data_IF_289988414997
#
_entry.id   IF_289988414997
#
_cell.length_a   1.000
_cell.length_b   1.000
_cell.length_c   1.000
_cell.angle_alpha   90.00
_cell.angle_beta   90.00
_cell.angle_gamma   90.00
#
_symmetry.space_group_name_H-M   'P 1'
#
loop_
_entity.id
_entity.type
_entity.pdbx_description
1 polymer ?
#
# COMPACT_ATOMS: atom_id res chain seq x y z
N UNK A 1 68.89 -0.85 4.92
CA UNK A 1 67.98 -2.20 4.99
C UNK A 1 66.71 -2.24 6.19
N UNK A 2 65.84 -1.78 5.41
CA UNK A 2 64.26 -1.79 6.37
C UNK A 2 63.80 -2.39 7.68
N UNK A 3 63.16 -2.15 8.79
CA UNK A 3 62.25 -0.84 8.69
C UNK A 3 61.96 -0.64 10.21
N UNK A 4 61.59 0.38 10.25
CA UNK A 4 60.87 1.53 11.32
C UNK A 4 59.36 1.31 11.33
N UNK A 5 59.12 0.55 12.64
CA UNK A 5 57.66 0.52 13.00
C UNK A 5 57.35 2.07 13.00
N UNK A 6 56.36 3.09 12.57
CA UNK A 6 55.33 3.90 12.90
C UNK A 6 53.68 3.65 13.57
N UNK A 7 53.56 3.27 14.62
CA UNK A 7 51.74 3.29 15.22
C UNK A 7 51.73 4.86 15.01
N UNK A 8 49.83 4.84 14.16
CA UNK A 8 49.22 6.01 13.79
C UNK A 8 48.86 6.08 14.85
N UNK A 9 47.82 7.24 15.10
CA UNK A 9 46.76 7.42 16.42
C UNK A 9 45.50 7.22 16.08
N UNK A 10 45.10 5.88 16.03
CA UNK A 10 43.62 6.03 16.03
C UNK A 10 42.87 6.58 17.57
N UNK A 11 42.57 7.95 17.58
CA UNK A 11 41.91 8.20 18.83
C UNK A 11 41.44 9.17 18.13
N UNK A 12 40.06 9.50 17.35
CA UNK A 12 38.73 10.36 17.17
C UNK A 12 38.21 9.72 16.19
N UNK A 13 37.28 8.65 16.60
CA UNK A 13 36.10 8.51 15.59
C UNK A 13 34.83 7.74 16.54
N UNK A 14 35.48 7.82 18.06
CA UNK A 14 34.75 7.54 18.92
C UNK A 14 33.69 8.34 20.21
N UNK A 15 33.93 9.34 19.47
CA UNK A 15 32.86 10.62 20.34
C UNK A 15 31.43 10.97 19.54
N UNK A 16 31.68 10.65 17.94
CA UNK A 16 30.10 10.65 17.54
C UNK A 16 29.52 10.26 17.30
N UNK A 17 28.99 9.20 17.01
CA UNK A 17 28.15 7.76 17.47
C UNK A 17 27.07 8.16 18.44
N UNK A 18 27.96 8.80 20.24
CA UNK A 18 27.03 8.58 21.38
C UNK A 18 26.51 10.09 21.00
N UNK A 19 26.39 10.66 20.26
CA UNK A 19 25.89 12.04 20.44
C UNK A 19 24.67 11.97 19.49
N UNK A 20 24.57 11.67 18.66
CA UNK A 20 23.30 11.44 17.44
C UNK A 20 21.90 10.22 18.03
N UNK A 21 22.31 9.56 18.69
CA UNK A 21 21.48 8.40 19.18
C UNK A 21 20.84 9.41 20.24
N UNK A 22 21.66 10.15 20.98
CA UNK A 22 21.19 11.10 22.30
C UNK A 22 20.18 12.36 21.66
N UNK A 23 20.84 12.74 20.31
CA UNK A 23 19.67 13.51 19.87
C UNK A 23 18.54 13.46 19.21
N UNK A 24 18.27 12.19 18.98
CA UNK A 24 16.81 11.50 18.34
C UNK A 24 16.30 11.34 20.12
N UNK A 25 16.41 10.80 20.76
CA UNK A 25 15.81 10.59 22.16
C UNK A 25 15.03 12.05 22.76
N UNK A 26 15.93 13.09 22.74
CA UNK A 26 15.40 14.23 23.00
C UNK A 26 14.17 15.12 21.78
N UNK A 27 13.97 14.70 20.76
CA UNK A 27 12.87 15.49 19.86
C UNK A 27 11.83 14.38 19.67
N UNK A 28 12.14 13.21 20.30
CA UNK A 28 10.56 12.43 20.28
C UNK A 28 9.49 13.15 20.86
N UNK A 29 9.45 13.93 22.20
CA UNK A 29 8.16 14.84 22.23
C UNK A 29 7.50 15.68 21.53
N UNK A 30 8.36 16.02 20.25
CA UNK A 30 7.73 16.55 19.58
C UNK A 30 7.06 16.14 18.73
N UNK A 31 7.31 14.67 18.07
CA UNK A 31 6.47 14.05 16.87
C UNK A 31 5.56 13.03 17.52
N UNK A 32 5.05 13.13 18.80
CA UNK A 32 3.60 12.04 18.84
C UNK A 32 2.73 13.08 18.28
N UNK A 33 2.18 11.81 17.26
CA UNK A 33 0.99 11.96 16.15
C UNK A 33 -0.02 12.21 17.14
N UNK A 34 -0.60 13.32 17.39
CA UNK A 34 -1.45 14.55 18.10
C UNK A 34 -2.71 14.26 17.36
N UNK A 35 -3.67 13.33 17.42
CA UNK A 35 -4.89 13.03 17.06
C UNK A 35 -5.96 13.80 17.32
N UNK A 36 -6.58 15.34 17.13
CA UNK A 36 -7.11 15.84 17.79
C UNK A 36 -8.59 15.63 17.74
N UNK A 37 -9.05 14.38 17.66
CA UNK A 37 -10.65 14.06 17.62
C UNK A 37 -10.58 12.83 17.66
N UNK A 38 -10.45 12.63 19.61
CA UNK A 38 -10.27 11.22 20.03
C UNK A 38 -11.76 11.43 20.54
N UNK A 39 -12.93 11.02 19.49
CA UNK A 39 -13.87 10.04 20.20
C UNK A 39 -13.49 8.27 20.15
N UNK A 40 -14.27 8.10 21.29
CA UNK A 40 -13.87 6.53 21.64
C UNK A 40 -13.56 5.64 20.10
N UNK A 41 -12.95 4.59 20.22
CA UNK A 41 -12.36 3.96 18.94
C UNK A 41 -13.47 2.91 18.97
N UNK A 42 -14.01 3.28 17.80
CA UNK A 42 -15.07 2.76 17.13
C UNK A 42 -14.72 1.04 17.69
N UNK A 43 -15.48 0.34 18.25
CA UNK A 43 -15.01 -0.75 18.37
C UNK A 43 -14.55 -1.54 16.82
N UNK A 44 -13.93 -2.07 16.47
CA UNK A 44 -13.92 -3.03 15.18
C UNK A 44 -15.36 -4.14 15.24
N UNK A 45 -15.98 -3.57 14.84
CA UNK A 45 -17.54 -4.62 14.47
C UNK A 45 -17.19 -5.06 13.15
N UNK A 46 -17.55 -6.61 13.20
CA UNK A 46 -17.16 -7.55 12.19
C UNK A 46 -18.29 -8.03 12.12
N UNK A 47 -18.92 -7.66 10.46
CA UNK A 47 -20.02 -8.11 9.97
C UNK A 47 -19.94 -8.68 8.85
N UNK A 48 -20.90 -9.65 8.46
CA UNK A 48 -20.68 -10.49 7.43
C UNK A 48 -21.05 -9.64 5.87
N UNK A 49 -20.22 -9.97 5.15
CA UNK A 49 -20.36 -9.20 3.52
C UNK A 49 -21.60 -8.63 2.81
N UNK A 50 -22.19 -7.86 2.78
CA UNK A 50 -23.24 -7.59 1.57
C UNK A 50 -23.03 -6.48 0.70
N UNK A 51 -23.67 -7.43 -0.54
CA UNK A 51 -23.93 -6.30 -1.90
C UNK A 51 -25.04 -5.33 -1.90
N UNK A 52 -26.04 -5.41 -0.65
CA UNK A 52 -27.55 -4.72 -0.83
C UNK A 52 -27.20 -3.47 0.60
N UNK A 53 -26.23 -3.72 1.89
CA UNK A 53 -25.88 -2.40 2.74
C UNK A 53 -24.56 -2.15 2.75
N UNK A 54 -24.17 -0.69 2.83
CA UNK A 54 -23.31 -0.10 2.93
C UNK A 54 -22.50 -0.69 4.78
N UNK A 55 -21.20 -0.54 4.56
CA UNK A 55 -20.97 -1.21 5.96
C UNK A 55 -20.98 0.33 6.82
N UNK A 56 -21.23 0.60 8.28
CA UNK A 56 -20.77 1.80 9.06
C UNK A 56 -19.30 1.84 9.25
N UNK A 57 -18.81 3.20 9.08
CA UNK A 57 -17.95 3.47 9.20
C UNK A 57 -16.75 2.83 10.74
N UNK A 58 -15.30 1.85 9.96
CA UNK A 58 -15.05 1.24 10.87
C UNK A 58 -15.03 -0.27 11.59
N UNK A 59 -16.89 -0.42 10.76
CA UNK A 59 -16.65 -1.84 10.60
C UNK A 59 -16.06 -2.86 9.86
N UNK A 60 -15.79 -4.12 9.74
CA UNK A 60 -15.01 -4.79 9.01
C UNK A 60 -15.69 -5.82 8.39
N UNK A 61 -15.24 -6.32 7.17
CA UNK A 61 -15.53 -8.22 6.53
C UNK A 61 -15.20 -9.02 7.76
N UNK A 62 -16.21 -9.62 8.76
CA UNK A 62 -15.89 -10.98 9.30
C UNK A 62 -15.28 -12.50 8.24
N UNK A 63 -14.37 -12.93 9.05
CA UNK A 63 -13.70 -14.38 8.10
C UNK A 63 -13.35 -14.01 7.14
N UNK A 64 -12.78 -12.80 6.93
CA UNK A 64 -12.42 -12.01 5.42
C UNK A 64 -11.26 -13.13 5.36
N UNK A 65 -9.87 -13.78 5.58
CA UNK A 65 -8.81 -14.58 5.42
C UNK A 65 -9.53 -15.74 5.02
N UNK A 66 -10.70 -16.45 5.82
CA UNK A 66 -10.91 -17.50 5.32
C UNK A 66 -12.06 -17.73 4.28
N UNK A 67 -12.46 -16.34 4.17
CA UNK A 67 -13.07 -16.04 2.48
C UNK A 67 -12.09 -15.83 1.33
N UNK A 68 -10.76 -15.55 1.17
CA UNK A 68 -10.00 -15.11 0.42
C UNK A 68 -9.47 -16.39 0.18
N UNK A 69 -9.29 -17.07 1.03
CA UNK A 69 -8.42 -18.40 0.43
C UNK A 69 -8.66 -19.41 -0.89
N UNK A 70 -10.28 -19.11 -0.79
CA UNK A 70 -11.17 -19.48 -2.60
C UNK A 70 -10.81 -18.85 -3.44
N UNK A 71 -9.84 -18.79 -4.02
CA UNK A 71 -9.24 -18.12 -5.39
C UNK A 71 -10.40 -18.34 -6.54
N UNK A 72 -11.65 -18.69 -6.44
CA UNK A 72 -12.77 -19.38 -6.77
C UNK A 72 -13.60 -18.71 -6.90
N UNK A 73 -14.06 -17.64 -5.60
CA UNK A 73 -15.12 -17.04 -5.19
C UNK A 73 -14.71 -15.86 -5.02
N UNK A 74 -15.24 -14.62 -5.00
CA UNK A 74 -15.22 -13.04 -4.64
C UNK A 74 -16.20 -13.15 -3.29
N UNK A 75 -15.59 -11.87 -2.80
CA UNK A 75 -16.35 -11.22 -1.51
C UNK A 75 -16.79 -9.55 -2.02
N UNK A 76 -18.10 -9.36 -1.34
CA UNK A 76 -18.66 -8.39 -2.31
C UNK A 76 -19.45 -7.61 -0.86
N UNK A 77 -18.66 -6.40 -1.22
CA UNK A 77 -19.52 -5.25 0.21
C UNK A 77 -19.50 -3.91 -0.44
N UNK A 78 -20.76 -3.52 -0.37
CA UNK A 78 -21.10 -2.17 -0.94
C UNK A 78 -20.81 -1.12 0.04
N UNK A 79 -20.10 -0.06 -0.06
CA UNK A 79 -19.22 1.33 0.67
C UNK A 79 -20.21 2.57 0.45
N UNK A 80 -21.54 2.53 -0.92
CA UNK A 80 -21.70 4.13 -0.92
C UNK A 80 -23.02 3.78 -2.13
N UNK A 81 -23.56 4.81 -2.28
CA UNK A 81 -24.61 4.46 -3.47
C UNK A 81 -24.21 3.46 -4.84
N UNK A 82 -23.07 3.53 -5.07
CA UNK A 82 -22.92 3.23 -6.58
C UNK A 82 -21.75 2.61 -6.34
N UNK A 83 -21.09 2.20 -5.31
CA UNK A 83 -19.70 1.98 -5.06
C UNK A 83 -19.73 0.78 -4.32
N UNK A 84 -18.91 -0.40 -4.55
CA UNK A 84 -18.46 -1.91 -4.38
C UNK A 84 -17.24 -1.87 -4.01
N UNK A 85 -16.45 -2.73 -2.91
CA UNK A 85 -15.85 -3.50 -2.42
C UNK A 85 -15.46 -4.81 -2.70
N UNK A 86 -14.74 -5.10 -4.08
CA UNK A 86 -14.71 -6.17 -4.28
C UNK A 86 -13.22 -6.94 -3.70
N UNK A 87 -13.30 -8.32 -2.92
CA UNK A 87 -12.29 -9.13 -2.78
C UNK A 87 -11.88 -10.01 -3.81
N UNK A 88 -11.16 -10.94 -4.13
CA UNK A 88 -10.52 -11.71 -4.53
C UNK A 88 -9.43 -12.07 -4.16
N UNK A 89 -9.15 -13.58 -3.97
CA UNK A 89 -8.08 -14.17 -3.53
C UNK A 89 -6.74 -13.21 -2.34
N UNK A 90 -6.82 -12.31 -2.09
CA UNK A 90 -6.30 -11.56 -1.33
C UNK A 90 -6.06 -10.09 -1.53
N UNK A 91 -6.72 -10.02 -2.60
CA UNK A 91 -6.07 -8.70 -3.85
C UNK A 91 -7.91 -8.08 -3.85
N UNK A 92 -7.93 -6.44 -3.49
CA UNK A 92 -9.52 -5.57 -3.75
C UNK A 92 -9.69 -5.03 -5.04
N UNK A 93 -10.81 -4.95 -5.96
CA UNK A 93 -10.92 -3.62 -6.65
C UNK A 93 -12.19 -2.88 -6.45
N UNK A 94 -12.04 -1.54 -6.18
CA UNK A 94 -13.05 -1.13 -6.47
C UNK A 94 -14.05 -0.76 -7.44
N UNK A 95 -15.35 -1.04 -7.54
CA UNK A 95 -16.66 -1.09 -8.69
C UNK A 95 -17.27 0.01 -8.61
N UNK A 96 -17.63 0.83 -9.50
CA UNK A 96 -18.57 1.53 -9.79
C UNK A 96 -19.47 1.48 -10.61
N UNK A 97 -21.00 1.27 -9.91
CA UNK A 97 -22.10 0.93 -10.73
C UNK A 97 -22.94 2.07 -11.08
N UNK A 98 -23.24 2.88 -12.61
CA UNK A 98 -24.05 3.47 -12.97
C UNK A 98 -24.62 3.60 -13.71
N UNK A 99 -25.39 4.54 -14.69
CA UNK A 99 -25.77 4.58 -15.95
C UNK A 99 -24.69 4.85 -17.14
N UNK A 100 -23.51 5.04 -17.13
CA UNK A 100 -22.19 4.71 -17.81
C UNK A 100 -22.23 3.19 -18.04
N UNK A 101 -22.49 2.39 -17.46
CA UNK A 101 -21.69 1.05 -17.66
C UNK A 101 -21.24 0.68 -15.87
N UNK A 102 -20.58 0.04 -15.73
CA UNK A 102 -19.44 -0.61 -14.93
C UNK A 102 -17.85 0.29 -15.32
N UNK A 103 -16.94 0.50 -14.19
CA UNK A 103 -16.04 0.93 -14.05
C UNK A 103 -15.13 0.26 -12.71
N UNK A 104 -14.25 -0.59 -13.19
CA UNK A 104 -13.39 -1.44 -12.63
C UNK A 104 -11.91 -0.57 -12.26
N UNK A 105 -11.87 -0.03 -10.97
CA UNK A 105 -10.16 0.57 -10.37
C UNK A 105 -9.63 -0.79 -9.74
N UNK A 106 -8.38 -0.63 -10.88
CA UNK A 106 -7.45 -1.98 -10.01
C UNK A 106 -8.22 -3.07 -10.91
N UNK A 107 -8.16 -3.66 -11.64
CA UNK A 107 -8.58 -5.18 -12.42
C UNK A 107 -8.15 -6.17 -12.02
N UNK A 108 -7.09 -6.01 -10.53
CA UNK A 108 -6.38 -7.47 -10.10
C UNK A 108 -5.54 -7.71 -10.79
N UNK A 109 -4.46 -8.90 -10.77
CA UNK A 109 -3.81 -10.07 -11.34
C UNK A 109 -5.03 -11.02 -12.18
N UNK A 110 -3.87 -11.54 -13.16
CA UNK A 110 -4.52 -12.82 -14.47
C UNK A 110 -5.07 -13.88 -13.81
N UNK A 111 -5.14 -14.19 -12.26
CA UNK A 111 -5.46 -15.37 -12.55
C UNK A 111 -7.11 -15.06 -10.83
N UNK A 112 -7.67 -13.89 -10.96
CA UNK A 112 -8.93 -13.11 -10.27
C UNK A 112 -9.43 -13.07 -11.52
N UNK A 113 -10.12 -12.54 -12.50
CA UNK A 113 -10.59 -11.68 -13.51
C UNK A 113 -12.30 -12.26 -13.50
N UNK A 114 -11.86 -14.24 -13.67
CA UNK A 114 -13.50 -14.98 -13.35
C UNK A 114 -14.02 -14.44 -12.45
N UNK A 115 -13.87 -14.91 -11.02
CA UNK A 115 -14.84 -14.68 -10.20
C UNK A 115 -15.01 -12.90 -10.23
N UNK A 116 -14.45 -12.24 -10.40
CA UNK A 116 -13.99 -10.74 -10.52
C UNK A 116 -15.32 -10.15 -11.28
N UNK A 117 -15.26 -10.95 -13.01
CA UNK A 117 -16.34 -11.08 -13.62
C UNK A 117 -17.89 -11.05 -13.00
N UNK A 118 -17.85 -12.81 -12.01
CA UNK A 118 -19.16 -13.19 -12.12
C UNK A 118 -19.51 -12.28 -10.78
N UNK A 119 -18.93 -12.18 -9.79
CA UNK A 119 -19.20 -10.92 -9.24
C UNK A 119 -20.19 -10.06 -9.02
N UNK A 120 -19.52 -9.29 -10.63
CA UNK A 120 -19.92 -8.00 -11.23
C UNK A 120 -21.20 -8.25 -12.30
N UNK A 121 -21.31 -9.25 -12.72
CA UNK A 121 -22.59 -10.08 -13.08
C UNK A 121 -23.54 -10.29 -11.66
N UNK A 122 -23.42 -10.48 -10.69
CA UNK A 122 -24.39 -10.52 -9.63
C UNK A 122 -24.61 -9.55 -9.47
N UNK A 123 -24.09 -8.49 -9.10
CA UNK A 123 -25.22 -7.17 -8.98
C UNK A 123 -25.34 -6.44 -10.15
N UNK A 124 -25.17 -6.71 -11.60
CA UNK A 124 -25.48 -5.64 -12.69
C UNK A 124 -25.98 -6.66 -13.95
N UNK A 125 -26.67 -6.30 -14.89
CA UNK A 125 -26.41 -6.96 -16.28
C UNK A 125 -25.89 -5.70 -17.21
N UNK A 126 -25.06 -4.24 -16.61
CA UNK A 126 -24.36 -3.74 -17.34
C UNK A 126 -23.63 -3.77 -17.91
N UNK A 127 -22.82 -3.70 -19.18
CA UNK A 127 -21.07 -4.12 -19.39
C UNK A 127 -20.30 -3.10 -18.76
N UNK A 128 -18.99 -3.64 -18.58
CA UNK A 128 -17.98 -3.44 -17.83
C UNK A 128 -17.54 -2.08 -19.03
N UNK A 129 -17.55 -0.81 -18.71
CA UNK A 129 -17.49 0.47 -20.10
C UNK A 129 -16.05 1.24 -19.65
N UNK A 130 -15.37 0.62 -18.49
CA UNK A 130 -13.72 1.56 -17.93
C UNK A 130 -13.33 0.60 -16.80
N UNK A 131 -11.61 0.90 -16.89
CA UNK A 131 -10.88 0.81 -16.13
C UNK A 131 -10.27 1.48 -15.98
N UNK A 132 -9.61 1.58 -14.78
CA UNK A 132 -9.02 2.53 -14.11
C UNK A 132 -7.85 1.91 -13.13
N UNK A 133 -6.92 2.66 -13.67
CA UNK A 133 -5.34 2.41 -13.10
C UNK A 133 -5.19 2.81 -11.65
N UNK A 134 -4.50 2.30 -10.69
CA UNK A 134 -4.12 3.02 -9.40
C UNK A 134 -2.07 3.08 -9.78
N UNK A 135 -1.94 2.07 -10.27
CA UNK A 135 -0.23 2.11 -10.64
C UNK A 135 0.07 0.88 -10.96
N UNK A 136 1.37 1.06 -11.59
CA UNK A 136 1.51 -0.67 -12.58
C UNK A 136 1.92 -1.85 -11.68
N UNK A 137 1.89 -2.28 -10.15
CA UNK A 137 2.40 -3.88 -9.87
C UNK A 137 1.01 -4.53 -10.37
N UNK A 138 2.16 -5.79 -10.59
CA UNK A 138 1.20 -6.35 -11.81
C UNK A 138 0.25 -7.36 -11.09
N UNK A 139 0.03 -6.93 -9.81
CA UNK A 139 -1.11 -7.44 -8.81
C UNK A 139 -2.51 -6.89 -8.94
N UNK A 140 -2.42 -5.43 -9.49
CA UNK A 140 -3.40 -4.25 -9.46
C UNK A 140 -3.78 -4.23 -11.09
N UNK A 141 -2.69 -4.56 -11.71
CA UNK A 141 -3.20 -4.32 -13.10
C UNK A 141 -2.82 -5.23 -14.11
N UNK A 142 -2.45 -6.29 -13.59
CA UNK A 142 -2.11 -7.55 -14.60
C UNK A 142 -3.40 -8.28 -15.44
N UNK A 143 -4.49 -8.11 -14.96
CA UNK A 143 -5.54 -9.08 -15.27
C UNK A 143 -6.57 -8.23 -16.33
N UNK A 144 -5.42 -6.83 -17.02
CA UNK A 144 -6.36 -5.82 -17.27
C UNK A 144 -6.58 -6.63 -19.24
N UNK A 145 -5.19 -7.53 -19.35
CA UNK A 145 -5.41 -8.53 -20.79
C UNK A 145 -7.12 -9.49 -20.73
N UNK A 146 -6.70 -9.97 -19.93
CA UNK A 146 -8.02 -11.35 -19.66
C UNK A 146 -9.19 -10.14 -19.32
N UNK A 147 -9.38 -9.23 -18.33
CA UNK A 147 -10.53 -8.46 -18.46
C UNK A 147 -11.04 -7.64 -19.83
N UNK A 148 -9.74 -7.36 -20.49
CA UNK A 148 -9.98 -6.65 -21.70
C UNK A 148 -10.71 -7.49 -22.87
N UNK A 149 -10.62 -8.82 -23.06
CA UNK A 149 -10.56 -10.14 -23.64
C UNK A 149 -12.17 -10.82 -23.29
N UNK A 150 -12.34 -10.50 -21.98
CA UNK A 150 -13.42 -10.88 -21.67
C UNK A 150 -14.77 -9.83 -22.03
N UNK A 151 -14.34 -8.71 -21.67
CA UNK A 151 -15.38 -7.37 -22.02
C UNK A 151 -15.88 -7.65 -23.72
N UNK A 152 -14.75 -7.94 -24.79
CA UNK A 152 -15.00 -8.18 -26.07
C UNK A 152 -15.42 -9.09 -26.11
N UNK A 153 -15.44 -10.18 -25.69
CA UNK A 153 -16.29 -11.35 -25.52
C UNK A 153 -18.21 -11.48 -25.42
N UNK A 154 -17.67 -10.66 -24.03
CA UNK A 154 -19.01 -10.77 -23.46
C UNK A 154 -20.34 -9.44 -23.83
N UNK A 155 -19.47 -8.24 -24.43
CA UNK A 155 -20.31 -7.17 -24.43
C UNK A 155 -19.68 -6.40 -26.00
N UNK A 156 -20.51 -7.40 -26.75
CA UNK A 156 -20.33 -7.36 -28.39
C UNK A 156 -21.05 -6.06 -28.56
N UNK A 157 -20.54 -4.58 -29.30
CA UNK A 157 -20.79 -3.91 -29.71
C UNK A 157 -21.25 -2.76 -28.41
N UNK A 158 -20.37 -3.01 -27.25
CA UNK A 158 -19.85 -1.78 -26.35
C UNK A 158 -18.78 -0.79 -27.39
N UNK A 159 -19.17 0.40 -26.90
CA UNK A 159 -17.70 1.06 -27.54
C UNK A 159 -16.20 0.87 -27.19
N UNK A 160 -15.23 1.44 -27.90
CA UNK A 160 -14.29 1.43 -26.95
C UNK A 160 -13.69 1.20 -25.55
N UNK A 161 -13.42 0.48 -24.91
CA UNK A 161 -13.20 0.43 -23.47
C UNK A 161 -12.65 1.50 -23.14
N UNK A 162 -12.42 2.25 -21.76
CA UNK A 162 -12.03 3.44 -21.87
C UNK A 162 -10.75 2.75 -20.85
N UNK A 163 -10.10 2.97 -20.67
CA UNK A 163 -8.52 2.96 -19.60
C UNK A 163 -7.80 3.70 -19.27
N UNK A 164 -7.72 4.68 -17.64
CA UNK A 164 -7.91 5.71 -17.37
C UNK A 164 -6.68 5.39 -16.50
N UNK A 165 -5.98 6.58 -16.59
CA UNK A 165 -4.73 6.29 -15.53
C UNK A 165 -3.93 7.79 -15.53
N UNK A 166 -2.90 7.91 -14.50
CA UNK A 166 -2.10 9.01 -14.34
C UNK A 166 -1.41 8.95 -15.22
N UNK A 167 -0.53 9.67 -15.68
CA UNK A 167 1.18 10.21 -16.71
C UNK A 167 1.83 9.17 -16.30
N UNK A 168 2.13 8.99 -15.12
CA UNK A 168 3.38 7.98 -14.30
C UNK A 168 2.77 6.85 -14.62
N UNK A 169 1.79 6.12 -14.40
CA UNK A 169 1.05 4.59 -14.33
C UNK A 169 1.45 4.65 -15.71
N UNK A 170 0.87 5.39 -16.79
CA UNK A 170 1.21 5.14 -18.07
C UNK A 170 2.40 5.00 -19.02
N UNK A 171 3.28 5.88 -18.47
CA UNK A 171 4.70 5.91 -18.22
C UNK A 171 5.16 4.29 -17.75
N UNK A 172 5.13 4.45 -16.58
CA UNK A 172 5.97 2.98 -16.24
C UNK A 172 5.24 1.92 -17.00
N UNK A 173 3.82 1.70 -17.40
CA UNK A 173 3.25 0.43 -18.19
C UNK A 173 4.55 0.17 -19.85
N UNK A 174 4.48 1.44 -20.57
CA UNK A 174 4.95 1.36 -21.41
C UNK A 174 6.75 1.23 -20.95
N UNK A 175 7.21 1.49 -19.84
CA UNK A 175 8.83 1.20 -19.77
C UNK A 175 8.85 -0.09 -19.64
N UNK A 176 8.08 -1.06 -19.22
CA UNK A 176 7.53 -2.38 -19.27
C UNK A 176 7.31 -3.21 -20.32
N UNK A 177 7.01 -2.90 -21.28
CA UNK A 177 6.28 -3.07 -22.46
C UNK A 177 7.59 -4.00 -22.73
N UNK A 178 7.15 -5.62 -23.73
CA UNK A 178 8.28 -6.33 -24.06
C UNK A 178 8.61 -6.28 -26.10
N UNK A 179 9.58 -6.57 -26.37
CA UNK A 179 9.76 -6.69 -27.74
C UNK A 179 8.91 -8.26 -28.22
N UNK A 180 8.33 -8.46 -29.18
CA UNK A 180 7.98 -9.41 -29.83
C UNK A 180 8.95 -10.22 -30.92
N UNK A 181 8.55 -11.06 -31.18
CA UNK A 181 9.49 -11.36 -32.24
C UNK A 181 9.73 -10.68 -34.11
N UNK A 182 8.59 -10.09 -33.65
CA UNK A 182 8.59 -8.86 -35.18
C UNK A 182 8.97 -7.76 -34.35
N UNK A 183 10.05 -7.67 -33.34
CA UNK A 183 10.28 -6.56 -32.59
C UNK A 183 9.36 -5.41 -32.69
N UNK A 184 8.24 -5.61 -31.85
CA UNK A 184 7.17 -4.30 -32.21
C UNK A 184 7.54 -4.70 -30.48
N UNK A 185 7.34 -3.50 -29.52
CA UNK A 185 7.21 -3.08 -28.35
C UNK A 185 5.90 -3.03 -28.01
N UNK A 186 5.26 -3.77 -27.46
CA UNK A 186 3.72 -4.11 -26.79
C UNK A 186 4.03 -3.89 -25.38
N UNK A 187 2.96 -3.27 -24.51
CA UNK A 187 2.77 -3.00 -23.50
C UNK A 187 2.03 -4.84 -22.93
N UNK A 188 3.11 -5.10 -21.43
CA UNK A 188 2.06 -6.52 -20.77
C UNK A 188 0.48 -5.77 -20.60
N UNK A 189 0.04 -5.09 -20.13
CA UNK A 189 -1.27 -4.80 -19.58
C UNK A 189 -1.69 -3.63 -21.65
N UNK A 190 -3.39 -3.86 -21.39
CA UNK A 190 -3.80 -2.57 -21.70
C UNK A 190 -3.55 -1.41 -21.88
N UNK A 191 -2.77 -0.84 -22.27
CA UNK A 191 -2.18 0.85 -22.72
C UNK A 191 -3.63 1.49 -22.25
N UNK A 192 -3.20 2.56 -21.42
CA UNK A 192 -4.33 3.38 -20.92
C UNK A 192 -4.70 4.37 -22.57
N UNK A 193 -5.86 4.69 -22.18
CA UNK A 193 -6.44 5.58 -23.74
C UNK A 193 -6.92 6.51 -22.85
N UNK A 194 -7.02 7.24 -21.95
CA UNK A 194 -7.41 8.38 -21.23
C UNK A 194 -5.94 8.36 -19.67
N UNK A 195 -5.42 9.50 -20.24
CA UNK A 195 -4.05 9.67 -19.55
C UNK A 195 -3.98 11.10 -19.22
N UNK A 196 -4.04 11.06 -17.69
CA UNK A 196 -4.34 12.63 -16.94
C UNK A 196 -2.71 12.80 -16.40
N UNK A 197 -2.61 14.25 -16.46
CA UNK A 197 -1.23 14.99 -15.96
C UNK A 197 -1.74 15.33 -14.52
N UNK A 198 -1.75 14.68 -13.53
CA UNK A 198 -1.60 14.89 -12.02
C UNK A 198 -0.66 15.80 -11.02
N UNK A 199 -0.08 17.00 -11.88
CA UNK A 199 0.54 18.10 -11.66
C UNK A 199 -0.35 18.88 -10.64
N UNK A 200 -1.66 18.44 -10.84
CA UNK A 200 -2.87 19.05 -9.84
C UNK A 200 -3.78 17.81 -9.89
N UNK A 201 -4.99 17.94 -8.98
CA UNK A 201 -5.61 16.75 -9.12
C UNK A 201 -6.48 16.92 -9.94
N UNK A 202 -6.74 15.96 -10.90
CA UNK A 202 -7.61 15.69 -11.55
C UNK A 202 -9.00 15.04 -11.37
N UNK A 203 -10.20 15.24 -12.50
CA UNK A 203 -11.49 15.01 -12.07
C UNK A 203 -11.71 13.93 -13.35
N UNK A 204 -12.36 13.20 -13.50
CA UNK A 204 -13.02 11.94 -14.46
C UNK A 204 -14.03 11.90 -14.06
N UNK A 205 -15.07 12.27 -15.35
CA UNK A 205 -16.53 12.12 -15.05
C UNK A 205 -16.38 10.37 -15.47
N UNK A 206 -17.15 9.87 -15.11
CA UNK A 206 -18.05 8.56 -14.90
C UNK A 206 -19.45 8.66 -14.99
N UNK A 207 -20.49 8.58 -15.95
CA UNK A 207 -21.63 9.30 -15.44
C UNK A 207 -21.79 10.12 -14.83
N UNK A 208 -22.90 9.78 -13.80
CA UNK A 208 -22.93 10.90 -12.20
C UNK A 208 -22.33 10.81 -11.87
N UNK A 209 -21.11 10.36 -11.39
CA UNK A 209 -19.76 10.37 -10.58
C UNK A 209 -18.56 11.55 -10.97
N UNK A 210 -17.97 11.96 -10.66
CA UNK A 210 -16.44 12.69 -10.89
C UNK A 210 -15.51 11.78 -9.40
N UNK A 211 -14.54 11.29 -10.16
CA UNK A 211 -13.80 10.39 -9.73
C UNK A 211 -12.41 11.80 -9.76
N UNK A 212 -11.57 11.67 -8.78
CA UNK A 212 -10.63 12.14 -7.94
C UNK A 212 -9.19 11.71 -8.40
N UNK A 213 -8.40 11.81 -9.40
CA UNK A 213 -7.32 11.09 -9.14
C UNK A 213 -6.27 12.77 -8.81
N UNK A 214 -5.53 11.74 -7.92
CA UNK A 214 -4.11 12.92 -6.81
C UNK A 214 -2.69 12.09 -6.84
N UNK A 215 -2.10 12.60 -7.18
CA UNK A 215 -0.73 12.42 -7.17
C UNK A 215 -0.01 12.28 -5.65
N UNK A 216 0.07 11.15 -4.87
CA UNK A 216 0.50 11.29 -3.52
C UNK A 216 1.47 12.41 -3.40
N UNK A 217 1.41 13.04 -1.88
CA UNK A 217 2.79 13.94 -1.51
C UNK A 217 3.87 13.96 -1.30
N UNK A 218 3.90 12.10 -1.04
CA UNK A 218 5.57 11.57 -0.46
C UNK A 218 5.76 10.61 -1.11
N UNK A 219 5.17 10.21 -2.75
CA UNK A 219 5.63 9.24 -3.17
C UNK A 219 5.92 7.67 -2.56
N UNK A 220 5.21 7.28 -1.43
CA UNK A 220 6.00 6.59 -0.93
C UNK A 220 6.34 5.41 -1.19
N UNK A 221 4.97 4.45 -1.67
CA UNK A 221 4.73 3.17 -2.48
C UNK A 221 5.98 3.08 -3.82
N UNK A 222 5.12 3.69 -4.88
CA UNK A 222 5.92 4.35 -6.06
C UNK A 222 5.68 5.40 -6.59
N UNK A 223 6.48 6.02 -7.64
CA UNK A 223 6.25 6.98 -8.13
C UNK A 223 4.83 7.76 -8.92
N UNK A 224 4.47 6.25 -9.62
CA UNK A 224 2.62 6.19 -10.18
C UNK A 224 2.07 6.00 -9.30
N UNK A 225 2.04 5.56 -7.83
CA UNK A 225 1.30 5.51 -7.23
C UNK A 225 -0.47 6.80 -7.67
N UNK A 226 -1.38 6.32 -7.39
CA UNK A 226 -2.64 7.24 -7.45
C UNK A 226 -3.44 7.23 -6.90
N UNK A 227 -3.47 8.14 -5.63
CA UNK A 227 -4.67 8.54 -4.54
C UNK A 227 -6.14 8.39 -5.62
N UNK A 228 -6.93 7.83 -5.66
CA UNK A 228 -8.19 7.69 -6.31
C UNK A 228 -9.61 8.15 -5.48
N UNK A 229 -9.94 9.18 -5.13
CA UNK A 229 -11.43 9.11 -4.67
C UNK A 229 -12.55 9.45 -5.11
N UNK A 230 -13.60 8.91 -4.47
CA UNK A 230 -14.97 8.95 -5.08
C UNK A 230 -15.52 9.54 -3.80
N UNK A 231 -16.04 10.81 -4.08
CA UNK A 231 -16.24 12.05 -3.00
C UNK A 231 -17.98 11.62 -2.14
N UNK A 232 -18.70 11.35 -3.76
CA UNK A 232 -20.09 11.20 -3.30
C UNK A 232 -20.95 10.12 -2.72
N UNK A 233 -19.77 8.71 -2.35
CA UNK A 233 -19.81 7.41 -1.55
C UNK A 233 -18.88 8.22 -0.96
N UNK A 234 -17.79 8.73 -0.85
CA UNK A 234 -16.86 8.91 0.28
C UNK A 234 -16.07 7.17 0.54
N UNK A 235 -15.49 7.06 -0.70
CA UNK A 235 -14.58 6.38 -1.24
C UNK A 235 -12.96 6.91 -1.09
N UNK A 236 -12.37 6.25 -1.11
CA UNK A 236 -10.92 6.44 -1.43
C UNK A 236 -10.17 5.02 -1.68
N UNK A 237 -9.80 4.71 -2.82
CA UNK A 237 -8.60 3.73 -3.30
C UNK A 237 -7.23 4.12 -3.65
N UNK A 238 -6.34 3.43 -2.75
CA UNK A 238 -4.90 4.21 -2.64
C UNK A 238 -3.96 2.94 -2.19
N UNK A 239 -4.20 1.96 -3.43
CA UNK A 239 -3.56 0.27 -3.49
C UNK A 239 -1.95 1.02 -2.89
N UNK A 240 -2.04 -0.59 -2.05
CA UNK A 240 -0.40 -0.63 -0.93
C UNK A 240 -0.14 0.57 -0.18
N UNK A 241 -1.20 1.58 -0.25
CA UNK A 241 -0.90 2.25 1.11
C UNK A 241 -1.06 1.80 2.14
N UNK A 242 -2.25 0.81 2.73
CA UNK A 242 -2.69 0.60 3.49
C UNK A 242 -3.02 -0.99 3.69
N UNK A 243 -3.27 -2.06 4.86
CA UNK A 243 -3.61 -3.11 4.84
C UNK A 243 -4.39 -3.16 5.67
N UNK A 244 -5.81 -2.44 6.17
CA UNK A 244 -6.62 -2.79 6.71
C UNK A 244 -6.49 -4.05 7.73
N UNK A 245 -6.95 -4.24 8.77
CA UNK A 245 -7.10 -5.60 9.93
C UNK A 245 -6.12 -6.19 9.78
N UNK A 246 -4.48 -5.60 9.16
CA UNK A 246 -3.48 -6.63 9.40
C UNK A 246 -1.89 -5.52 9.59
N UNK A 247 -1.25 -6.23 9.55
CA UNK A 247 0.29 -5.65 8.80
C UNK A 247 0.49 -5.56 7.97
N UNK A 248 1.17 -3.85 7.50
CA UNK A 248 1.53 -4.42 6.28
C UNK A 248 2.12 -5.49 5.58
N UNK A 249 2.03 -5.76 4.02
CA UNK A 249 2.84 -6.60 3.78
C UNK A 249 4.93 -6.18 3.68
N UNK A 250 5.40 -7.11 3.58
CA UNK A 250 6.64 -7.36 3.44
C UNK A 250 7.32 -5.97 3.20
N UNK A 251 8.37 -5.28 3.69
CA UNK A 251 8.65 -4.05 3.31
C UNK A 251 7.78 -2.83 3.23
N UNK A 252 6.37 -2.72 4.04
CA UNK A 252 5.55 -1.71 3.85
C UNK A 252 4.61 -1.47 2.16
N UNK A 253 4.13 -2.96 1.91
CA UNK A 253 4.02 -3.49 0.97
C UNK A 253 5.30 -3.15 -0.52
N UNK A 254 6.54 -2.95 -0.05
CA UNK A 254 7.30 -3.00 -0.80
C UNK A 254 7.33 -1.13 -1.50
N UNK A 255 7.61 -0.57 -0.27
CA UNK A 255 7.31 0.79 -0.79
C UNK A 255 8.70 1.65 -1.12
N UNK A 256 8.87 2.14 -2.04
CA UNK A 256 10.37 2.72 -2.46
C UNK A 256 11.23 4.15 -2.06
N UNK A 257 10.09 4.62 -0.64
CA UNK A 257 10.29 5.56 0.06
C UNK A 257 9.50 5.41 1.15
N UNK A 258 10.71 5.39 2.07
CA UNK A 258 9.61 5.31 3.12
C UNK A 258 9.28 6.32 4.07
N UNK A 259 9.89 7.24 3.84
CA UNK A 259 9.65 8.64 4.64
C UNK A 259 8.51 9.39 3.75
N UNK A 260 8.43 9.39 1.98
CA UNK A 260 7.33 9.43 1.47
C UNK A 260 6.06 9.21 1.95
N UNK A 261 6.10 7.48 2.12
CA UNK A 261 4.74 6.11 2.78
C UNK A 261 4.32 6.78 4.05
N UNK A 262 5.00 7.71 5.25
CA UNK A 262 4.73 7.82 6.12
C UNK A 262 3.65 9.27 5.77
N UNK A 263 4.26 10.13 4.99
CA UNK A 263 3.39 11.23 4.45
C UNK A 263 2.51 11.20 3.98
N UNK A 264 2.45 10.16 2.93
CA UNK A 264 1.27 9.89 2.64
C UNK A 264 0.10 9.41 3.25
N UNK A 265 0.62 8.52 4.22
CA UNK A 265 -0.24 7.78 4.88
C UNK A 265 -0.85 9.36 6.22
N UNK A 266 -0.26 10.03 6.50
CA UNK A 266 -0.18 11.40 7.20
C UNK A 266 -1.54 12.18 6.92
N UNK A 267 -1.52 12.29 5.29
CA UNK A 267 -2.25 13.23 4.03
C UNK A 267 -3.53 12.73 4.18
N UNK A 268 -3.82 11.48 4.38
CA UNK A 268 -5.55 11.06 4.58
C UNK A 268 -6.37 11.23 5.73
N UNK A 269 -5.40 11.79 7.02
CA UNK A 269 -5.85 12.48 7.99
C UNK A 269 -6.02 13.79 7.87
N UNK A 270 -4.71 14.55 7.09
CA UNK A 270 -5.46 15.78 7.15
C UNK A 270 -6.64 16.75 6.88
N UNK A 271 -6.58 17.70 7.09
CA UNK A 271 -7.46 18.56 6.57
C UNK A 271 -8.34 18.48 4.89
N UNK A 272 -7.18 18.27 4.63
CA UNK A 272 -7.41 18.74 2.94
C UNK A 272 -8.37 17.17 2.52
N UNK A 273 -8.17 15.94 2.96
CA UNK A 273 -9.21 14.61 2.20
C UNK A 273 -10.01 14.15 3.41
N UNK A 274 -9.50 13.79 4.69
CA UNK A 274 -10.19 13.47 5.41
C UNK A 274 -11.35 13.68 6.08
N UNK A 275 -12.23 14.76 5.74
CA UNK A 275 -13.72 14.90 5.27
C UNK A 275 -14.28 14.63 4.19
N UNK A 276 -13.75 13.82 3.47
CA UNK A 276 -14.10 13.54 2.11
C UNK A 276 -14.19 12.31 1.77
N UNK A 277 -13.85 11.63 2.50
CA UNK A 277 -13.93 10.08 2.61
C UNK A 277 -14.04 9.15 4.32
N UNK A 278 -14.80 8.24 4.28
CA UNK A 278 -14.81 7.21 5.24
C UNK A 278 -14.35 5.88 5.34
N UNK A 279 -14.36 5.65 4.06
CA UNK A 279 -13.42 4.14 3.60
C UNK A 279 -12.88 3.91 2.64
N UNK A 280 -11.35 3.38 3.26
CA UNK A 280 -10.21 3.32 2.26
C UNK A 280 -10.41 1.73 2.03
N UNK A 281 -9.98 1.65 0.57
CA UNK A 281 -9.37 0.79 -0.32
C UNK A 281 -7.77 0.43 -0.39
N UNK A 282 -7.42 -0.29 0.30
CA UNK A 282 -5.76 -0.44 0.31
C UNK A 282 -5.27 -1.25 -0.78
N UNK A 283 -6.04 -1.78 -1.63
CA UNK A 283 -5.83 -3.02 -2.54
C UNK A 283 -5.99 -4.35 -2.12
N UNK A 284 -5.25 -4.69 -0.42
CA UNK A 284 -5.25 -5.59 -0.13
C UNK A 284 -6.00 -5.75 1.43
N UNK A 285 -6.21 -6.57 2.56
CA UNK A 285 -6.88 -6.82 3.14
C UNK A 285 -8.34 -6.49 3.65
N UNK A 286 -8.62 -5.65 4.52
CA UNK A 286 -10.10 -5.16 4.61
C UNK A 286 -10.38 -4.09 4.24
N UNK A 287 -12.00 -3.55 4.11
CA UNK A 287 -12.30 -2.00 4.18
C UNK A 287 -11.36 -1.30 5.52
N UNK A 288 -10.64 -0.36 4.93
CA UNK A 288 -10.30 0.59 6.17
C UNK A 288 -10.78 1.22 6.26
N UNK A 289 -10.81 2.37 7.89
CA UNK A 289 -11.49 3.61 8.19
C UNK A 289 -9.81 4.65 8.26
N UNK A 290 -10.32 5.56 9.20
CA UNK A 290 -9.52 6.57 9.95
C UNK A 290 -8.52 5.64 10.78
N UNK A 291 -9.17 4.97 11.46
CA UNK A 291 -8.80 3.98 12.79
C UNK A 291 -7.68 3.35 12.46
N UNK A 292 -7.55 2.54 11.13
CA UNK A 292 -6.51 2.15 10.55
C UNK A 292 -5.26 2.64 10.05
N UNK A 293 -5.35 3.94 9.71
CA UNK A 293 -4.45 4.83 9.35
C UNK A 293 -3.76 5.34 10.44
N UNK A 294 -3.94 5.65 11.70
CA UNK A 294 -3.70 5.79 12.51
C UNK A 294 -3.34 4.65 13.32
N UNK A 295 -3.93 3.67 13.40
CA UNK A 295 -2.91 2.39 13.85
C UNK A 295 -1.73 2.36 13.20
N UNK A 296 -1.53 2.17 11.79
CA UNK A 296 -0.84 1.83 11.27
C UNK A 296 0.67 2.91 11.52
N UNK A 297 0.48 4.57 11.39
CA UNK A 297 1.02 5.44 11.65
C UNK A 297 1.75 5.21 13.29
N UNK A 298 0.93 4.56 14.01
CA UNK A 298 1.11 4.56 15.38
C UNK A 298 2.29 2.79 15.51
N UNK A 299 1.74 1.98 14.89
CA UNK A 299 3.19 0.85 14.48
C UNK A 299 4.30 1.62 14.32
N UNK A 300 4.25 2.26 12.95
CA UNK A 300 5.83 2.82 12.50
C UNK A 300 6.49 3.64 13.91
N UNK A 301 5.68 4.00 14.77
CA UNK A 301 6.55 5.17 15.58
C UNK A 301 7.02 4.00 17.11
N UNK A 302 5.75 3.24 17.11
CA UNK A 302 6.43 1.99 18.06
C UNK A 302 7.96 1.23 17.40
N UNK A 303 7.66 0.72 16.09
CA UNK A 303 8.95 0.07 15.57
C UNK A 303 9.95 1.48 15.84
N UNK A 304 9.96 2.49 15.06
CA UNK A 304 11.09 3.31 15.38
C UNK A 304 11.48 3.63 17.08
N UNK A 305 10.76 3.21 17.98
CA UNK A 305 11.03 3.35 19.28
C UNK A 305 11.92 2.07 19.71
N UNK A 306 11.20 1.02 19.10
CA UNK A 306 12.17 0.07 19.58
C UNK A 306 13.44 -0.73 18.66
N UNK A 307 13.23 0.22 16.81
CA UNK A 307 14.94 0.17 17.00
C UNK A 307 15.35 1.43 17.44
N UNK A 308 15.38 2.50 17.84
CA UNK A 308 15.69 3.37 18.76
C UNK A 308 17.12 2.50 19.85
N UNK A 309 16.05 1.81 20.67
CA UNK A 309 16.48 0.99 22.00
C UNK A 309 17.28 0.10 21.89
N UNK A 310 17.31 -0.51 20.47
CA UNK A 310 18.15 -1.83 20.10
C UNK A 310 19.05 -1.60 18.96
N UNK A 311 19.49 -0.42 18.63
CA UNK A 311 20.22 0.61 18.22
C UNK A 311 21.37 1.00 19.55
N UNK A 312 20.72 1.33 20.70
CA UNK A 312 22.09 2.05 21.99
C UNK A 312 22.31 0.14 22.46
N UNK A 313 21.95 -0.68 22.48
CA UNK A 313 22.71 -2.26 22.81
C UNK A 313 23.55 -2.83 21.68
N UNK A 314 23.06 -2.61 20.56
CA UNK A 314 23.63 -3.29 19.53
C UNK A 314 24.93 -3.00 18.76
N UNK A 315 25.81 -3.19 19.69
CA UNK A 315 27.41 -2.48 19.49
C UNK A 315 27.21 -2.45 18.08
N UNK A 316 28.00 -1.18 17.47
CA UNK A 316 27.78 -1.24 15.64
C UNK A 316 29.75 -1.55 15.71
N UNK A 317 29.88 -2.43 15.72
CA UNK A 317 31.40 -3.12 15.63
C UNK A 317 32.27 -4.27 14.53
N UNK A 318 32.14 -3.87 13.51
CA UNK A 318 32.73 -4.80 12.54
C UNK A 318 33.20 -6.07 12.99
N UNK A 319 32.99 -7.20 12.46
CA UNK A 319 34.01 -8.48 13.18
C UNK A 319 34.20 -9.33 11.69
N UNK A 320 35.62 -8.21 11.30
CA UNK A 320 36.47 -8.53 10.17
C UNK A 320 36.76 -10.18 9.87
N UNK A 321 36.53 -10.87 11.09
CA UNK A 321 36.92 -12.27 11.24
C UNK A 321 36.62 -12.90 9.75
N UNK A 322 35.48 -12.60 9.32
CA UNK A 322 34.46 -13.36 8.22
C UNK A 322 35.35 -13.19 6.96
N UNK A 323 35.92 -11.93 6.64
CA UNK A 323 36.69 -11.78 5.65
C UNK A 323 35.78 -11.08 4.52
N UNK A 324 34.57 -11.07 4.72
CA UNK A 324 33.42 -10.23 3.91
C UNK A 324 32.95 -9.51 4.99
N UNK A 325 33.10 -8.18 4.68
CA UNK A 325 32.67 -6.98 5.60
C UNK A 325 30.68 -6.61 5.41
N UNK A 326 30.33 -7.27 4.39
CA UNK A 326 28.95 -7.21 4.08
C UNK A 326 28.52 -8.21 5.74
N UNK A 327 29.25 -9.42 5.70
CA UNK A 327 28.66 -10.26 6.80
C UNK A 327 27.96 -9.83 8.35
N UNK A 328 28.86 -8.75 9.02
CA UNK A 328 28.75 -8.47 9.53
C UNK A 328 27.81 -6.78 9.65
N UNK A 329 27.67 -6.63 8.74
CA UNK A 329 26.65 -5.11 8.66
C UNK A 329 24.65 -6.05 8.21
N UNK A 330 25.06 -7.38 8.05
CA UNK A 330 23.91 -8.27 7.97
C UNK A 330 23.55 -8.70 9.41
N UNK A 331 24.51 -9.34 9.68
CA UNK A 331 24.31 -9.56 11.63
C UNK A 331 23.65 -8.93 12.38
N UNK A 332 24.14 -7.68 12.27
CA UNK A 332 23.60 -5.83 13.05
C UNK A 332 22.13 -6.07 12.85
N UNK A 333 21.75 -5.86 11.64
CA UNK A 333 20.43 -5.57 11.06
C UNK A 333 19.78 -6.81 11.48
N UNK A 334 19.72 -8.35 11.51
CA UNK A 334 19.16 -9.28 11.57
C UNK A 334 18.81 -9.33 12.84
N UNK A 335 20.27 -9.01 13.98
CA UNK A 335 20.04 -9.20 15.26
C UNK A 335 18.90 -7.81 15.63
N UNK A 336 19.02 -6.66 15.56
CA UNK A 336 18.15 -5.71 15.87
C UNK A 336 16.73 -5.99 15.46
N UNK A 337 16.80 -6.16 14.29
CA UNK A 337 15.28 -6.67 13.39
C UNK A 337 14.33 -7.85 14.53
N UNK A 338 15.33 -8.99 15.13
CA UNK A 338 14.89 -9.75 16.03
C UNK A 338 14.70 -9.54 16.95
N UNK A 339 15.62 -8.30 17.65
CA UNK A 339 15.07 -7.90 18.71
C UNK A 339 13.74 -7.21 19.27
N UNK A 340 13.52 -6.20 17.99
CA UNK A 340 12.89 -5.30 17.37
C UNK A 340 11.27 -6.55 17.26
N UNK A 341 11.10 -7.34 16.77
CA UNK A 341 9.66 -8.35 17.04
C UNK A 341 9.56 -9.12 18.25
N UNK A 342 10.73 -9.35 19.12
CA UNK A 342 10.58 -10.24 20.67
C UNK A 342 9.79 -8.87 20.98
N UNK A 343 10.14 -7.63 21.08
CA UNK A 343 9.74 -6.56 21.60
C UNK A 343 8.50 -6.20 21.22
N UNK A 344 8.03 -6.12 20.08
CA UNK A 344 6.65 -6.01 19.56
C UNK A 344 5.62 -7.26 19.76
N UNK A 345 5.83 -8.42 19.68
CA UNK A 345 5.16 -8.96 20.08
C UNK A 345 3.88 -9.44 21.67
N UNK A 346 4.04 -8.88 22.57
CA UNK A 346 3.01 -7.99 23.04
C UNK A 346 2.05 -7.71 22.76
N UNK A 347 1.91 -6.62 21.56
CA UNK A 347 1.02 -5.89 21.45
C UNK A 347 0.62 -6.33 19.84
N UNK A 348 1.68 -6.96 18.89
CA UNK A 348 1.53 -6.67 17.97
C UNK A 348 1.59 -8.98 17.43
N UNK A 349 1.50 -9.53 18.22
CA UNK A 349 1.71 -10.91 17.77
C UNK A 349 0.53 -11.55 17.64
N UNK A 350 -0.23 -11.23 17.63
CA UNK A 350 -1.75 -11.80 17.02
C UNK A 350 -2.10 -11.25 16.10
N UNK A 351 -1.58 -10.46 14.95
CA UNK A 351 -1.58 -9.91 13.93
C UNK A 351 -0.84 -10.80 12.73
N UNK A 352 -1.79 -10.70 11.89
CA UNK A 352 -1.52 -11.44 10.59
C UNK A 352 -0.16 -10.58 9.78
N UNK A 353 0.72 -12.14 9.40
CA UNK A 353 2.38 -11.76 9.04
C UNK A 353 3.46 -11.79 10.43
N UNK A 354 2.76 -11.45 11.25
CA UNK A 354 3.94 -11.28 12.50
C UNK A 354 4.72 -12.18 12.91
N UNK A 355 4.30 -13.68 12.97
CA UNK A 355 5.16 -14.52 13.13
C UNK A 355 5.86 -15.13 11.58
N UNK A 356 5.38 -14.14 10.75
CA UNK A 356 6.09 -14.44 9.08
C UNK A 356 7.23 -13.73 8.64
N UNK A 357 7.88 -13.09 9.55
CA UNK A 357 9.32 -12.06 9.29
C UNK A 357 8.69 -10.81 8.69
N UNK A 358 7.47 -10.22 8.94
CA UNK A 358 6.87 -9.00 8.20
C UNK A 358 7.47 -7.66 9.21
N UNK A 359 7.85 -8.09 10.59
CA UNK A 359 7.96 -6.67 11.70
C UNK A 359 9.41 -6.64 11.57
N UNK A 360 10.51 -7.75 11.11
CA UNK A 360 11.56 -8.17 10.70
C UNK A 360 12.18 -6.65 9.32
N UNK A 361 11.37 -7.15 8.47
CA UNK A 361 11.26 -6.50 7.07
C UNK A 361 10.98 -4.63 7.22
N UNK A 362 9.88 -4.67 8.72
CA UNK A 362 9.60 -3.35 8.77
C UNK A 362 10.64 -2.74 9.38
N UNK A 363 11.20 -3.54 10.28
CA UNK A 363 12.01 -2.72 11.14
C UNK A 363 13.47 -2.51 10.57
N UNK A 364 13.63 -3.12 9.68
CA UNK A 364 15.04 -3.31 8.57
C UNK A 364 14.63 -1.96 7.64
N UNK A 365 13.70 -1.50 7.42
CA UNK A 365 13.24 -0.08 6.62
C UNK A 365 13.55 1.10 7.56
N UNK A 366 12.79 0.76 9.01
CA UNK A 366 12.72 1.90 9.89
C UNK A 366 14.60 2.24 10.48
N UNK A 367 15.04 0.90 10.48
CA UNK A 367 16.32 0.81 10.96
C UNK A 367 17.63 2.17 9.80
N UNK A 368 17.35 1.88 8.76
CA UNK A 368 17.77 2.34 7.45
C UNK A 368 17.56 3.88 6.90
N UNK A 369 16.26 4.23 7.66
CA UNK A 369 15.18 5.44 7.61
C UNK A 369 16.31 6.51 8.60
N UNK A 370 16.53 5.57 10.09
CA UNK A 370 17.23 5.99 10.92
C UNK A 370 18.70 6.28 11.22
N UNK A 371 18.95 5.71 10.09
CA UNK A 371 20.75 6.10 10.32
C UNK A 371 21.14 6.62 8.92
N UNK A 372 20.34 6.88 7.52
CA UNK A 372 20.67 7.29 6.75
C UNK A 372 20.42 9.08 6.93
N UNK A 373 19.67 9.09 8.03
CA UNK A 373 19.25 10.96 8.38
C UNK A 373 20.01 11.08 9.94
#
# INVERSE_FOLDING_TARGET
MKPFLTLAPLALALLTANVHASYYTQNTEQQRIYFPDEVRPLVEDFVAPSSTKSLEPGQKIDHLFDRQFNGTEATIQKLGDQTYWIGVNYYSATVIINEAGVLVIDPLGDHRIDPLIEAIKSLTDKPITAIMYSHYHLDHVGGGNQLKEAIEREYPGVGPLRIISGKQVAKKINEHSVVNEQGIREPKVPAPNEVYDLTRPQRVKFGSRYIHLIAPIGSGHTPDNTLIMIPEDRVVHFADMINPDQLPFYNFAGAENFHGYEKDLSSLLGKRLSSHWDFINGGHGNIGSKQDVKALLTYIEDLRTEVGKQLEIAPYTPLESDGNHFIWAKRWQDEITSKVQDALEPKYGDKYGFSSGVVETHAAMVLSDMIDH
#
